data_IF_823467871811
#
_entry.id   IF_823467871811
#
_cell.length_a   1.000
_cell.length_b   1.000
_cell.length_c   1.000
_cell.angle_alpha   90.00
_cell.angle_beta   90.00
_cell.angle_gamma   90.00
#
_symmetry.space_group_name_H-M   'P 1'
#
loop_
_entity.id
_entity.type
_entity.pdbx_description
1 polymer ?
#
# COMPACT_ATOMS: atom_id res chain seq x y z
N UNK A 1 40.92 26.62 25.22
CA UNK A 1 41.57 25.69 24.74
C UNK A 1 40.20 24.73 25.85
N UNK A 2 40.05 23.62 25.35
CA UNK A 2 38.91 22.29 25.48
C UNK A 2 39.87 22.73 27.41
N UNK A 3 38.77 21.78 28.39
CA UNK A 3 39.33 21.97 29.36
C UNK A 3 38.42 20.67 30.22
N UNK A 4 38.93 20.35 31.34
CA UNK A 4 38.33 19.60 31.64
C UNK A 4 38.13 19.69 33.60
N UNK A 5 36.44 19.40 34.06
CA UNK A 5 36.54 20.17 35.64
C UNK A 5 35.67 19.15 36.06
N UNK A 6 36.19 18.59 37.40
CA UNK A 6 35.49 17.41 38.24
C UNK A 6 34.60 18.29 38.95
N UNK A 7 33.55 17.08 39.39
CA UNK A 7 32.29 17.52 40.20
C UNK A 7 32.75 18.52 41.65
N UNK A 8 33.37 18.06 42.18
CA UNK A 8 34.43 18.56 43.59
C UNK A 8 35.62 19.57 43.00
N UNK A 9 35.86 20.54 42.53
CA UNK A 9 36.67 21.12 42.09
C UNK A 9 36.41 22.23 41.11
N UNK A 10 36.86 23.30 41.79
CA UNK A 10 36.67 24.59 40.83
C UNK A 10 37.73 24.67 39.40
N UNK A 11 38.53 23.76 39.97
CA UNK A 11 39.70 24.23 39.21
C UNK A 11 39.53 23.64 37.47
N UNK A 12 40.20 24.50 36.69
CA UNK A 12 40.44 23.61 35.46
C UNK A 12 41.80 22.93 34.95
N UNK A 13 41.62 21.52 33.83
CA UNK A 13 42.53 21.12 34.04
C UNK A 13 42.64 21.24 32.38
N UNK A 14 43.71 22.03 32.02
CA UNK A 14 43.80 22.28 30.39
C UNK A 14 44.78 21.14 29.66
N UNK A 15 45.96 20.88 31.09
CA UNK A 15 47.26 19.91 30.61
C UNK A 15 46.89 18.87 30.34
N UNK A 16 45.64 18.12 29.98
CA UNK A 16 45.14 17.05 29.62
C UNK A 16 45.21 16.29 28.03
N UNK A 17 45.31 15.39 28.03
CA UNK A 17 45.49 14.53 26.33
C UNK A 17 44.38 13.28 26.57
N UNK A 18 42.77 13.57 25.71
CA UNK A 18 41.91 12.56 25.91
C UNK A 18 42.51 11.34 24.42
N UNK A 19 41.90 10.21 24.44
CA UNK A 19 41.28 9.45 23.37
C UNK A 19 40.49 8.97 23.72
N UNK A 20 38.98 8.40 22.63
CA UNK A 20 38.73 7.95 22.77
C UNK A 20 39.39 6.51 22.36
N UNK A 21 38.63 5.79 23.08
CA UNK A 21 39.01 4.19 22.57
C UNK A 21 38.29 3.31 22.11
N UNK A 22 36.88 3.64 22.90
CA UNK A 22 35.65 2.75 22.44
C UNK A 22 35.10 3.93 22.55
N UNK A 23 33.34 3.91 22.53
CA UNK A 23 32.18 4.81 22.55
C UNK A 23 32.07 4.84 23.46
N UNK A 24 32.40 3.98 24.67
CA UNK A 24 32.54 4.33 26.20
C UNK A 24 33.66 4.61 27.29
N UNK A 25 35.06 4.48 26.35
CA UNK A 25 36.03 4.34 26.99
C UNK A 25 36.79 5.50 26.38
N UNK A 26 37.11 6.28 27.73
CA UNK A 26 38.00 7.65 27.35
C UNK A 26 39.09 7.30 27.76
N UNK A 27 40.47 7.78 27.16
CA UNK A 27 41.86 7.54 27.77
C UNK A 27 42.17 9.06 28.08
N UNK A 28 42.71 8.93 29.39
CA UNK A 28 42.87 10.61 29.32
C UNK A 28 44.46 10.57 30.42
N UNK A 29 45.03 11.48 29.55
CA UNK A 29 46.56 11.75 30.52
C UNK A 29 46.99 13.11 30.84
N UNK A 30 47.14 13.24 32.00
CA UNK A 30 48.24 14.43 32.63
C UNK A 30 47.33 14.73 34.10
N UNK A 31 46.45 13.55 34.49
CA UNK A 31 45.57 13.86 35.48
C UNK A 31 46.41 13.22 36.62
N UNK A 32 46.99 14.31 37.73
CA UNK A 32 47.67 13.27 39.03
C UNK A 32 46.74 13.08 40.44
N UNK A 33 45.60 13.30 40.02
CA UNK A 33 44.92 13.44 41.21
C UNK A 33 43.66 12.55 41.41
N UNK A 34 43.52 11.47 42.30
CA UNK A 34 42.40 10.05 41.87
C UNK A 34 41.23 10.23 42.75
N UNK A 35 40.57 11.20 43.22
CA UNK A 35 39.94 11.39 44.15
C UNK A 35 38.57 11.70 43.80
N UNK A 36 38.07 11.81 42.43
CA UNK A 36 37.02 12.92 41.89
C UNK A 36 36.62 11.64 41.41
N UNK A 37 35.25 11.88 41.71
CA UNK A 37 33.90 11.15 41.19
C UNK A 37 32.96 12.25 40.26
N UNK A 38 33.16 11.75 38.89
CA UNK A 38 32.55 12.92 38.02
C UNK A 38 33.58 14.02 37.47
N UNK A 39 33.20 13.97 36.13
CA UNK A 39 33.95 15.73 35.39
C UNK A 39 32.78 15.71 34.31
N UNK A 40 33.04 16.74 33.97
CA UNK A 40 32.97 17.11 32.72
C UNK A 40 33.75 17.99 31.86
N UNK A 41 33.47 17.57 30.45
CA UNK A 41 34.47 17.97 29.41
C UNK A 41 34.05 19.07 28.78
N UNK A 42 34.60 20.22 28.75
CA UNK A 42 34.19 21.84 28.31
C UNK A 42 34.93 22.17 26.73
N UNK A 43 34.65 22.69 25.77
CA UNK A 43 34.89 23.41 24.97
C UNK A 43 35.52 24.66 25.91
N UNK A 44 36.48 25.72 24.73
CA UNK A 44 37.26 26.55 25.26
C UNK A 44 36.06 27.78 25.18
N UNK A 45 34.75 27.77 24.11
CA UNK A 45 33.68 28.73 24.58
C UNK A 45 32.90 28.17 26.02
N UNK A 46 32.72 27.40 27.09
CA UNK A 46 32.18 27.14 28.12
C UNK A 46 31.25 25.95 27.98
N UNK A 47 31.18 25.19 26.63
CA UNK A 47 29.85 24.29 26.35
C UNK A 47 30.59 23.05 27.09
N UNK A 48 29.36 22.82 27.63
CA UNK A 48 29.40 20.94 28.04
C UNK A 48 29.66 20.30 26.55
N UNK A 49 30.51 19.25 26.06
CA UNK A 49 30.73 18.42 25.45
C UNK A 49 30.81 16.93 25.40
N UNK A 50 30.86 16.77 26.93
CA UNK A 50 31.40 15.27 27.39
C UNK A 50 30.94 15.54 28.63
N UNK A 51 29.78 14.93 29.15
CA UNK A 51 29.50 15.06 30.70
C UNK A 51 29.46 13.50 31.39
N UNK A 52 30.45 13.05 32.30
CA UNK A 52 30.71 11.91 32.97
C UNK A 52 30.98 12.05 34.29
N UNK A 53 29.60 12.87 34.82
CA UNK A 53 29.04 13.03 36.24
C UNK A 53 28.98 11.98 37.36
N UNK A 54 28.14 11.40 36.72
CA UNK A 54 27.98 10.14 37.41
C UNK A 54 29.26 8.89 37.30
N UNK A 55 30.74 9.62 36.81
CA UNK A 55 31.56 8.22 37.28
C UNK A 55 32.03 8.13 38.44
N UNK A 56 32.15 6.64 38.54
CA UNK A 56 33.34 6.42 39.15
C UNK A 56 34.55 5.64 38.72
N UNK A 57 35.40 6.26 39.34
CA UNK A 57 36.75 6.00 38.80
C UNK A 57 37.35 4.29 39.45
N UNK A 58 37.57 3.23 38.37
CA UNK A 58 38.24 2.58 39.09
C UNK A 58 39.57 2.69 38.75
N UNK A 59 40.03 2.79 40.94
CA UNK A 59 41.23 2.90 41.16
C UNK A 59 41.76 1.92 40.93
N UNK A 60 42.71 1.74 40.01
CA UNK A 60 43.70 0.22 39.49
C UNK A 60 45.35 0.62 40.13
N UNK A 61 45.65 0.62 41.42
CA UNK A 61 46.69 0.50 42.59
C UNK A 61 47.59 -0.35 41.85
N UNK A 62 47.96 -1.26 40.95
CA UNK A 62 48.82 -1.94 40.11
C UNK A 62 48.71 -1.26 38.37
N UNK A 63 50.06 -0.37 38.77
CA UNK A 63 50.98 -0.55 37.42
C UNK A 63 50.50 0.68 36.32
N UNK A 64 51.19 1.46 36.53
CA UNK A 64 52.09 1.94 35.47
C UNK A 64 51.37 1.92 34.15
N UNK A 65 50.19 2.26 33.95
CA UNK A 65 49.81 2.85 32.28
C UNK A 65 50.31 4.43 32.88
N UNK A 66 50.56 4.90 31.42
CA UNK A 66 50.76 6.55 31.57
C UNK A 66 49.39 6.91 31.17
N UNK A 67 48.41 6.61 31.17
CA UNK A 67 47.27 6.57 31.03
C UNK A 67 46.04 6.15 32.30
N UNK A 68 45.24 7.08 32.81
CA UNK A 68 43.83 6.45 33.44
C UNK A 68 43.09 6.38 32.65
N UNK A 69 42.38 4.89 32.39
CA UNK A 69 41.27 4.57 31.46
C UNK A 69 39.95 4.74 32.52
N UNK A 70 39.18 5.81 32.00
CA UNK A 70 38.08 6.59 32.15
C UNK A 70 36.57 5.68 31.69
N UNK A 71 36.06 5.07 32.42
CA UNK A 71 35.02 4.25 31.97
C UNK A 71 33.55 5.31 32.54
N UNK A 72 33.02 5.34 31.74
CA UNK A 72 32.00 5.90 31.91
C UNK A 72 30.83 5.62 32.50
N UNK A 73 30.05 5.92 33.54
CA UNK A 73 29.53 5.39 34.25
C UNK A 73 27.68 5.00 33.91
N UNK A 74 27.81 6.34 32.80
CA UNK A 74 26.48 6.02 31.64
C UNK A 74 27.41 4.97 30.85
N UNK A 75 27.07 4.05 30.37
CA UNK A 75 27.45 2.39 29.94
C UNK A 75 26.87 3.05 28.51
N UNK A 76 26.02 3.59 28.35
CA UNK A 76 25.53 4.11 27.41
C UNK A 76 24.05 3.36 27.37
N UNK A 77 22.99 2.84 27.08
CA UNK A 77 22.00 2.07 26.70
C UNK A 77 22.08 1.12 26.07
N UNK A 78 21.98 -0.11 25.85
CA UNK A 78 22.32 -0.88 24.81
C UNK A 78 20.88 -1.31 23.59
N UNK A 79 21.33 -0.58 22.68
CA UNK A 79 20.35 -0.93 21.84
C UNK A 79 20.46 -2.10 20.85
N UNK A 80 19.36 -2.96 20.97
CA UNK A 80 19.71 -4.25 19.75
C UNK A 80 18.54 -4.57 19.03
N UNK A 81 18.94 -4.28 17.64
CA UNK A 81 18.04 -4.92 16.61
C UNK A 81 18.20 -6.47 16.24
N UNK A 82 16.78 -6.53 15.93
CA UNK A 82 16.30 -7.99 15.59
C UNK A 82 15.52 -8.44 14.62
N UNK A 83 15.67 -9.20 13.94
CA UNK A 83 15.16 -9.63 12.76
C UNK A 83 14.64 -11.13 13.10
N UNK A 84 13.96 -11.10 12.69
CA UNK A 84 13.06 -12.92 13.16
C UNK A 84 13.52 -13.39 14.34
N UNK A 85 13.64 -12.54 15.71
CA UNK A 85 14.38 -13.19 16.99
C UNK A 85 16.07 -13.12 16.75
N UNK A 86 16.68 -12.97 16.04
CA UNK A 86 18.35 -13.07 15.90
C UNK A 86 18.61 -11.42 16.05
N UNK A 87 19.74 -11.65 16.55
CA UNK A 87 20.34 -10.10 16.65
C UNK A 87 20.86 -9.65 14.94
N UNK A 88 20.77 -8.73 14.49
CA UNK A 88 21.39 -8.04 13.03
C UNK A 88 22.34 -6.98 13.57
N UNK A 89 22.13 -6.46 15.16
CA UNK A 89 22.73 -5.14 15.56
C UNK A 89 22.73 -5.05 16.69
N UNK A 90 24.09 -4.67 17.24
CA UNK A 90 23.65 -3.84 18.70
C UNK A 90 24.90 -3.16 18.58
N UNK A 91 24.52 -1.84 19.21
CA UNK A 91 25.27 -0.80 19.76
C UNK A 91 25.14 -0.38 20.91
N UNK A 92 25.91 0.51 21.57
CA UNK A 92 25.73 0.97 22.97
C UNK A 92 25.54 2.33 22.81
N UNK A 93 24.42 3.06 22.85
CA UNK A 93 24.34 4.75 22.48
C UNK A 93 23.99 5.33 24.13
N UNK A 94 24.91 6.19 23.67
CA UNK A 94 24.73 7.38 25.12
C UNK A 94 23.74 8.24 25.35
N UNK A 95 23.08 8.75 26.43
CA UNK A 95 21.88 9.41 25.90
C UNK A 95 21.25 10.38 25.24
N UNK A 96 22.89 11.31 24.63
CA UNK A 96 23.16 12.39 23.72
C UNK A 96 23.88 12.08 22.48
N UNK A 97 23.31 10.97 21.87
CA UNK A 97 23.88 10.30 21.10
C UNK A 97 22.91 9.61 20.21
N UNK A 98 22.95 10.06 19.00
CA UNK A 98 21.59 9.07 17.74
C UNK A 98 22.25 7.91 17.41
N UNK A 99 21.05 6.85 17.37
CA UNK A 99 21.31 5.86 17.17
C UNK A 99 21.46 5.32 15.80
N UNK A 100 21.96 4.99 15.44
CA UNK A 100 22.50 3.95 13.97
C UNK A 100 21.56 3.55 13.12
N UNK A 101 20.64 3.67 12.64
CA UNK A 101 19.24 2.49 12.09
C UNK A 101 20.12 1.79 11.15
N UNK A 102 20.43 0.18 11.02
CA UNK A 102 20.65 -0.74 10.51
C UNK A 102 20.11 -0.79 9.29
N UNK A 103 20.55 -1.40 8.18
CA UNK A 103 19.92 -2.00 6.92
C UNK A 103 19.62 -3.49 7.45
N UNK A 104 18.27 -3.59 6.92
CA UNK A 104 17.41 -4.77 7.13
C UNK A 104 17.22 -5.16 5.83
N UNK A 105 17.48 -6.14 5.59
CA UNK A 105 17.30 -7.28 4.28
C UNK A 105 16.84 -8.69 4.56
N UNK A 106 16.06 -9.19 3.97
CA UNK A 106 15.09 -10.71 3.78
C UNK A 106 14.66 -10.94 2.42
N UNK A 107 15.10 -12.00 2.00
CA UNK A 107 14.94 -12.55 0.78
C UNK A 107 13.35 -12.65 0.82
N UNK A 108 12.77 -12.22 -0.50
CA UNK A 108 10.90 -11.85 -0.38
C UNK A 108 10.18 -11.25 0.64
N UNK A 109 11.02 -10.73 1.40
CA UNK A 109 10.65 -9.32 2.00
C UNK A 109 10.62 -7.62 2.21
N UNK A 110 9.87 -7.10 2.31
CA UNK A 110 10.56 -5.64 2.55
C UNK A 110 10.48 -5.08 3.94
N UNK A 111 11.50 -4.45 4.23
CA UNK A 111 11.02 -3.73 5.51
C UNK A 111 10.01 -2.83 5.52
N UNK A 112 9.21 -3.03 6.76
CA UNK A 112 8.12 -1.84 6.89
C UNK A 112 8.84 -0.88 7.92
N UNK A 113 9.39 -1.18 9.34
CA UNK A 113 9.60 -0.51 10.27
C UNK A 113 9.93 -1.26 11.10
N UNK A 114 10.34 -0.47 12.45
CA UNK A 114 10.35 -1.45 14.19
C UNK A 114 9.42 -1.30 14.44
N UNK A 115 9.21 -2.43 15.66
CA UNK A 115 8.23 -2.21 15.98
C UNK A 115 7.89 -1.21 16.98
N UNK A 116 8.72 -0.80 17.53
CA UNK A 116 8.56 0.79 18.27
C UNK A 116 9.92 1.55 17.82
N UNK A 117 9.55 3.01 17.92
CA UNK A 117 9.93 4.15 17.11
C UNK A 117 11.68 3.70 17.87
N UNK A 118 12.54 4.40 16.86
CA UNK A 118 13.83 4.63 16.71
C UNK A 118 13.86 5.55 18.02
N UNK A 119 14.54 5.40 18.99
CA UNK A 119 14.66 6.88 20.28
C UNK A 119 15.48 8.11 19.54
N UNK A 120 14.78 9.00 19.67
CA UNK A 120 15.96 10.54 19.78
C UNK A 120 16.72 10.59 20.62
N UNK A 121 17.83 11.52 20.03
CA UNK A 121 18.70 12.31 20.98
C UNK A 121 17.48 13.01 22.26
N UNK A 122 18.97 12.18 23.78
CA UNK A 122 18.45 12.58 24.20
C UNK A 122 17.04 11.58 25.59
N UNK A 123 16.47 11.16 24.57
CA UNK A 123 15.33 9.96 24.97
C UNK A 123 15.31 8.74 25.48
N UNK A 124 17.01 8.09 25.36
CA UNK A 124 17.15 7.00 25.80
C UNK A 124 17.47 7.57 27.14
N UNK A 125 16.93 6.03 27.63
CA UNK A 125 16.37 6.12 29.21
C UNK A 125 16.75 4.65 29.73
N UNK A 126 16.78 3.58 28.69
CA UNK A 126 17.04 2.46 29.01
C UNK A 126 17.47 1.42 28.17
N UNK A 127 18.27 0.14 28.52
CA UNK A 127 18.26 -0.92 27.49
C UNK A 127 17.47 -0.49 26.18
N UNK A 128 16.79 -0.68 25.00
CA UNK A 128 16.10 -0.93 23.88
C UNK A 128 16.43 -2.18 23.02
N UNK A 129 15.19 -3.21 22.87
CA UNK A 129 15.27 -4.03 21.57
C UNK A 129 14.35 -3.31 20.57
N UNK A 130 14.82 -3.39 19.27
CA UNK A 130 13.81 -2.94 18.13
C UNK A 130 13.83 -4.26 17.42
N UNK A 131 12.62 -4.73 17.15
CA UNK A 131 12.16 -5.70 15.99
C UNK A 131 11.66 -5.42 14.81
N UNK A 132 12.65 -6.27 13.64
CA UNK A 132 12.22 -5.15 12.03
C UNK A 132 10.81 -5.98 12.46
N UNK A 133 10.05 -5.08 11.47
CA UNK A 133 8.46 -5.59 10.95
C UNK A 133 8.63 -5.96 9.38
N UNK A 134 8.70 -7.26 9.19
CA UNK A 134 8.81 -7.30 7.43
C UNK A 134 7.46 -7.59 7.06
N UNK A 135 7.20 -7.56 5.95
CA UNK A 135 6.29 -7.81 4.80
C UNK A 135 6.58 -8.75 3.87
N UNK A 136 5.83 -9.48 3.79
CA UNK A 136 6.14 -10.72 2.33
C UNK A 136 6.00 -9.80 1.23
N UNK A 137 6.78 -9.89 0.37
CA UNK A 137 6.63 -9.60 -1.17
C UNK A 137 6.12 -10.43 -2.07
N UNK A 138 4.70 -10.20 -2.48
CA UNK A 138 4.13 -11.22 -3.28
C UNK A 138 4.99 -11.43 -4.31
N UNK A 139 4.91 -12.77 -4.89
CA UNK A 139 5.69 -12.98 -6.26
C UNK A 139 4.32 -12.53 -7.31
N UNK A 140 4.84 -12.28 -8.61
CA UNK A 140 4.02 -12.06 -9.92
C UNK A 140 3.34 -12.54 -9.91
N UNK A 141 3.24 -14.23 -9.35
CA UNK A 141 2.29 -14.51 -9.57
C UNK A 141 0.87 -14.61 -8.45
N UNK A 142 1.36 -14.40 -7.56
CA UNK A 142 0.43 -14.09 -6.64
C UNK A 142 -0.48 -12.94 -6.60
N UNK A 143 0.55 -11.63 -7.14
CA UNK A 143 0.13 -10.69 -7.11
C UNK A 143 -0.93 -10.12 -8.47
N UNK A 144 -0.89 -11.06 -9.42
CA UNK A 144 -1.64 -11.18 -10.92
C UNK A 144 -2.75 -11.97 -10.50
N UNK A 145 -2.29 -12.74 -9.59
CA UNK A 145 -3.78 -14.14 -9.01
C UNK A 145 -5.13 -12.56 -8.28
N UNK A 146 -4.27 -11.99 -7.05
CA UNK A 146 -4.91 -10.97 -6.23
C UNK A 146 -5.59 -9.98 -7.19
N UNK A 147 -5.36 -9.20 -8.15
CA UNK A 147 -5.15 -8.24 -8.97
C UNK A 147 -6.73 -8.92 -9.78
N UNK A 148 -6.38 -9.99 -11.00
CA UNK A 148 -7.36 -10.46 -11.46
C UNK A 148 -8.81 -10.81 -10.64
N UNK A 149 -8.44 -11.58 -9.19
CA UNK A 149 -9.58 -11.33 -8.61
C UNK A 149 -10.34 -10.20 -8.18
N UNK A 150 -9.62 -8.85 -7.58
CA UNK A 150 -10.21 -8.01 -7.35
C UNK A 150 -10.81 -7.23 -8.06
N UNK A 151 -10.46 -7.34 -10.06
CA UNK A 151 -11.16 -6.75 -11.17
C UNK A 151 -12.17 -7.70 -11.54
N UNK A 152 -12.14 -8.99 -11.10
CA UNK A 152 -13.29 -9.86 -11.53
C UNK A 152 -14.51 -9.70 -10.10
N UNK A 153 -14.39 -8.89 -8.64
CA UNK A 153 -15.38 -8.83 -8.14
C UNK A 153 -16.12 -6.96 -8.55
N UNK A 154 -15.03 -6.57 -8.68
CA UNK A 154 -15.55 -5.15 -9.40
C UNK A 154 -16.79 -5.42 -10.49
N UNK A 155 -16.51 -6.02 -12.11
CA UNK A 155 -16.55 -6.31 -12.96
C UNK A 155 -17.81 -7.07 -12.77
N UNK A 156 -17.89 -7.71 -11.31
CA UNK A 156 -19.47 -8.28 -11.08
C UNK A 156 -20.67 -7.52 -10.47
N UNK A 157 -19.48 -6.74 -9.69
CA UNK A 157 -20.55 -5.69 -8.79
C UNK A 157 -21.26 -4.66 -10.04
N UNK A 158 -20.49 -4.33 -10.51
CA UNK A 158 -21.00 -3.12 -11.52
C UNK A 158 -21.65 -3.86 -12.43
N UNK A 159 -21.85 -4.70 -12.91
CA UNK A 159 -22.86 -5.60 -13.42
C UNK A 159 -24.29 -5.49 -13.18
N UNK A 160 -24.27 -6.12 -11.47
CA UNK A 160 -25.26 -6.09 -10.98
C UNK A 160 -25.77 -4.66 -10.23
N UNK A 161 -25.20 -4.12 -10.48
CA UNK A 161 -25.87 -2.68 -9.92
C UNK A 161 -27.04 -2.18 -10.51
N UNK A 162 -27.75 -1.13 -10.21
CA UNK A 162 -28.52 -0.35 -10.58
C UNK A 162 -28.38 0.24 -11.97
N UNK A 163 -28.99 0.66 -13.00
CA UNK A 163 -28.72 0.95 -14.40
C UNK A 163 -30.25 1.36 -14.74
N UNK A 164 -29.73 3.00 -15.09
CA UNK A 164 -31.27 3.95 -15.56
C UNK A 164 -31.39 3.48 -16.94
N UNK A 165 -32.35 3.18 -17.56
CA UNK A 165 -32.86 2.72 -19.14
C UNK A 165 -33.67 3.83 -19.04
N UNK A 166 -33.11 4.45 -20.99
CA UNK A 166 -34.46 5.68 -20.88
C UNK A 166 -35.52 4.52 -22.11
N UNK A 167 -37.03 4.71 -21.52
CA UNK A 167 -37.69 3.71 -22.16
C UNK A 167 -38.52 5.26 -23.03
N UNK A 168 -39.62 4.62 -24.07
CA UNK A 168 -40.35 5.41 -24.78
C UNK A 168 -40.76 6.63 -24.14
N UNK A 169 -41.29 6.10 -22.73
CA UNK A 169 -42.54 7.29 -22.13
C UNK A 169 -41.81 7.91 -21.21
N UNK A 170 -40.72 6.93 -20.01
CA UNK A 170 -40.33 7.60 -19.20
C UNK A 170 -39.06 6.64 -18.88
N UNK A 171 -38.09 7.24 -18.19
CA UNK A 171 -36.79 6.45 -17.63
C UNK A 171 -37.26 5.56 -16.63
N UNK A 172 -36.21 3.99 -16.82
CA UNK A 172 -36.38 2.64 -15.53
C UNK A 172 -35.60 2.54 -14.85
N UNK A 173 -35.36 1.94 -13.74
CA UNK A 173 -33.99 0.95 -12.92
C UNK A 173 -34.05 0.01 -13.41
N UNK A 174 -33.47 -0.45 -13.90
CA UNK A 174 -32.97 -2.28 -13.59
C UNK A 174 -31.93 -2.29 -13.25
N UNK A 175 -31.50 -3.81 -12.89
CA UNK A 175 -30.19 -4.46 -11.78
C UNK A 175 -29.97 -5.76 -12.88
N UNK A 176 -29.14 -6.20 -13.69
CA UNK A 176 -28.67 -7.11 -13.74
C UNK A 176 -28.23 -8.77 -12.91
N UNK A 177 -28.62 -8.90 -12.24
CA UNK A 177 -28.75 -10.37 -11.79
C UNK A 177 -29.00 -11.02 -12.26
N UNK A 178 -28.03 -12.23 -11.93
CA UNK A 178 -28.41 -13.34 -12.99
C UNK A 178 -29.60 -14.05 -13.23
N UNK A 179 -30.53 -13.70 -12.66
CA UNK A 179 -32.22 -13.95 -12.25
C UNK A 179 -32.94 -13.23 -12.88
N UNK A 180 -32.51 -11.83 -12.83
CA UNK A 180 -32.68 -10.67 -14.19
C UNK A 180 -32.52 -10.65 -15.86
N UNK A 181 -30.82 -10.94 -15.35
CA UNK A 181 -30.89 -11.48 -16.79
C UNK A 181 -31.72 -12.17 -17.50
N UNK A 182 -31.92 -13.55 -17.21
CA UNK A 182 -32.73 -14.54 -17.14
C UNK A 182 -34.28 -13.64 -17.74
N UNK A 183 -34.81 -13.54 -16.99
CA UNK A 183 -36.11 -12.58 -17.20
C UNK A 183 -36.03 -11.61 -18.06
N UNK A 184 -35.18 -11.16 -18.28
CA UNK A 184 -34.94 -9.73 -19.74
C UNK A 184 -34.92 -10.82 -20.89
N UNK A 185 -34.09 -11.71 -20.64
CA UNK A 185 -33.90 -12.50 -22.04
C UNK A 185 -34.58 -12.87 -22.24
N UNK A 186 -35.71 -13.96 -21.79
CA UNK A 186 -37.07 -14.45 -22.13
C UNK A 186 -37.77 -13.42 -22.23
N UNK A 187 -38.11 -11.92 -21.59
CA UNK A 187 -39.17 -11.31 -22.11
C UNK A 187 -38.84 -10.45 -23.69
N UNK A 188 -37.42 -10.33 -23.72
CA UNK A 188 -36.90 -10.14 -25.05
C UNK A 188 -37.48 -11.10 -26.24
N UNK A 189 -37.19 -12.61 -26.13
CA UNK A 189 -37.63 -13.61 -26.84
C UNK A 189 -39.07 -13.11 -27.66
N UNK A 190 -39.82 -12.77 -26.34
CA UNK A 190 -41.20 -13.07 -26.46
C UNK A 190 -41.45 -11.68 -27.01
N UNK A 191 -40.87 -10.81 -26.93
CA UNK A 191 -41.51 -9.55 -27.81
C UNK A 191 -41.04 -9.28 -29.61
N UNK A 192 -39.63 -9.99 -29.55
CA UNK A 192 -38.87 -10.18 -30.98
C UNK A 192 -40.32 -11.12 -31.60
N UNK A 193 -40.86 -12.27 -30.99
CA UNK A 193 -42.02 -13.12 -32.00
C UNK A 193 -43.36 -12.35 -31.71
N UNK A 194 -43.45 -11.07 -30.85
CA UNK A 194 -44.57 -10.75 -30.54
C UNK A 194 -44.70 -9.89 -32.60
N UNK A 195 -43.09 -9.26 -32.20
CA UNK A 195 -43.42 -8.09 -33.60
C UNK A 195 -43.08 -8.78 -34.53
N UNK A 196 -42.77 -9.52 -34.88
CA UNK A 196 -42.79 -10.76 -36.14
C UNK A 196 -44.08 -11.30 -36.05
N UNK A 197 -45.03 -11.39 -35.23
CA UNK A 197 -46.44 -12.01 -35.65
C UNK A 197 -47.41 -10.06 -35.86
N UNK A 198 -46.95 -9.16 -35.61
CA UNK A 198 -47.43 -7.64 -35.99
C UNK A 198 -48.48 -7.78 -34.72
N UNK A 199 -48.01 -7.91 -33.43
CA UNK A 199 -48.58 -7.78 -32.26
C UNK A 199 -48.54 -6.31 -31.62
N UNK A 200 -48.54 -5.53 -32.13
CA UNK A 200 -47.91 -4.06 -32.10
C UNK A 200 -48.44 -3.56 -30.29
N UNK A 201 -50.07 -4.17 -30.59
CA UNK A 201 -50.31 -3.88 -28.84
C UNK A 201 -49.51 -4.75 -27.69
N UNK A 202 -49.13 -5.63 -28.06
CA UNK A 202 -48.39 -6.57 -26.88
C UNK A 202 -48.16 -5.88 -25.71
N UNK A 203 -48.15 -6.18 -24.66
CA UNK A 203 -47.06 -5.70 -23.28
C UNK A 203 -46.50 -6.67 -22.67
N UNK A 204 -45.39 -6.91 -22.29
CA UNK A 204 -44.91 -7.80 -21.39
C UNK A 204 -44.47 -7.42 -20.01
N UNK A 205 -44.99 -8.40 -18.93
CA UNK A 205 -45.01 -7.68 -17.65
C UNK A 205 -43.26 -8.39 -17.36
N UNK A 206 -42.59 -7.03 -16.58
CA UNK A 206 -41.43 -7.74 -16.04
C UNK A 206 -41.29 -6.13 -14.71
N UNK A 207 -39.95 -7.11 -13.89
CA UNK A 207 -39.77 -6.39 -12.81
C UNK A 207 -38.88 -5.35 -12.73
N UNK A 208 -38.52 -4.48 -12.47
CA UNK A 208 -37.77 -3.53 -12.34
C UNK A 208 -36.89 -3.57 -10.98
N UNK A 209 -35.81 -2.77 -10.54
CA UNK A 209 -34.85 -3.04 -9.66
C UNK A 209 -35.41 -2.25 -8.00
N UNK A 210 -36.73 -2.12 -7.87
CA UNK A 210 -37.67 -1.70 -7.04
C UNK A 210 -38.72 -3.00 -6.82
N UNK A 211 -38.23 -4.17 -7.83
CA UNK A 211 -39.45 -5.27 -7.54
C UNK A 211 -40.60 -5.43 -7.65
N UNK A 212 -40.83 -3.78 -8.67
CA UNK A 212 -41.83 -3.25 -9.08
C UNK A 212 -42.50 -4.21 -10.68
N UNK A 213 -43.33 -5.05 -10.20
CA UNK A 213 -43.68 -5.22 -11.56
C UNK A 213 -44.47 -4.40 -12.47
N UNK A 214 -44.19 -4.36 -13.54
CA UNK A 214 -44.70 -3.19 -14.83
C UNK A 214 -45.12 -3.86 -16.07
N UNK A 215 -45.70 -3.26 -17.15
CA UNK A 215 -45.96 -4.10 -18.35
C UNK A 215 -45.00 -3.21 -19.23
N UNK A 216 -44.69 -3.71 -20.04
CA UNK A 216 -43.78 -2.62 -21.09
C UNK A 216 -44.11 -2.94 -22.33
N UNK A 217 -43.96 -2.22 -23.52
CA UNK A 217 -44.05 -2.43 -24.84
C UNK A 217 -42.99 -3.41 -25.43
N UNK A 218 -43.23 -3.92 -26.15
CA UNK A 218 -42.41 -4.72 -27.18
C UNK A 218 -40.37 -3.89 -27.00
N UNK A 219 -40.99 -2.91 -28.07
CA UNK A 219 -39.95 -1.57 -27.99
C UNK A 219 -39.31 -1.47 -26.52
N UNK A 220 -39.54 -0.70 -25.73
CA UNK A 220 -39.33 -0.73 -24.53
C UNK A 220 -38.77 -1.98 -23.74
N UNK A 221 -39.15 -3.19 -23.96
CA UNK A 221 -38.04 -4.54 -23.91
C UNK A 221 -37.00 -4.99 -24.52
N UNK A 222 -36.96 -4.10 -26.00
CA UNK A 222 -35.77 -4.40 -26.62
C UNK A 222 -34.78 -2.82 -25.96
N UNK A 223 -35.05 -2.50 -25.94
CA UNK A 223 -34.43 -1.05 -25.29
C UNK A 223 -33.64 -1.68 -23.92
N UNK A 224 -34.42 -2.27 -22.96
CA UNK A 224 -33.98 -2.61 -21.55
C UNK A 224 -32.71 -3.97 -21.82
N UNK A 225 -33.28 -4.77 -23.10
CA UNK A 225 -32.16 -5.77 -23.53
C UNK A 225 -31.21 -5.31 -23.96
N UNK A 226 -30.90 -4.51 -24.56
CA UNK A 226 -29.53 -3.71 -25.66
C UNK A 226 -28.88 -3.04 -24.36
N UNK A 227 -29.83 -2.23 -23.21
CA UNK A 227 -28.82 -1.38 -22.35
C UNK A 227 -28.25 -2.44 -21.58
N UNK A 228 -29.09 -3.91 -21.22
CA UNK A 228 -28.24 -4.76 -20.16
C UNK A 228 -27.36 -5.64 -20.75
N UNK A 229 -27.18 -5.63 -22.45
CA UNK A 229 -26.24 -6.65 -23.21
C UNK A 229 -24.90 -5.30 -23.22
N UNK A 230 -25.00 -3.94 -23.38
CA UNK A 230 -24.12 -3.50 -23.24
C UNK A 230 -23.47 -2.96 -22.14
N UNK A 231 -23.98 -3.01 -20.91
CA UNK A 231 -23.52 -3.10 -19.65
C UNK A 231 -22.68 -4.08 -19.61
N UNK A 232 -23.07 -5.47 -19.68
CA UNK A 232 -22.82 -6.56 -19.71
C UNK A 232 -21.21 -6.52 -20.54
N UNK A 233 -21.51 -6.39 -22.03
CA UNK A 233 -20.37 -6.98 -23.09
C UNK A 233 -19.49 -6.03 -22.40
N UNK A 234 -19.66 -4.79 -22.12
CA UNK A 234 -18.73 -3.82 -21.67
C UNK A 234 -17.54 -3.97 -20.55
N UNK A 235 -18.42 -4.42 -19.61
CA UNK A 235 -17.93 -4.85 -17.99
C UNK A 235 -16.92 -6.18 -18.47
N UNK A 236 -17.35 -7.06 -19.20
CA UNK A 236 -17.08 -8.33 -19.13
C UNK A 236 -15.32 -8.46 -20.16
N UNK A 237 -15.40 -7.48 -21.42
CA UNK A 237 -14.68 -7.19 -21.88
C UNK A 237 -13.46 -5.93 -21.36
N UNK A 238 -13.95 -5.37 -20.57
CA UNK A 238 -13.19 -4.57 -19.51
C UNK A 238 -12.28 -5.12 -18.86
N UNK A 239 -12.73 -6.19 -18.00
CA UNK A 239 -12.15 -7.32 -16.88
C UNK A 239 -11.40 -7.95 -17.81
N UNK A 240 -11.91 -8.86 -18.95
CA UNK A 240 -10.87 -9.57 -19.45
C UNK A 240 -9.96 -8.63 -20.39
N UNK A 241 -9.58 -8.00 -20.93
CA UNK A 241 -8.62 -7.37 -21.59
C UNK A 241 -7.52 -6.76 -20.30
N UNK A 242 -7.79 -6.42 -19.16
CA UNK A 242 -7.52 -5.68 -18.28
C UNK A 242 -6.48 -6.84 -17.76
N UNK A 243 -7.27 -8.46 -17.21
CA UNK A 243 -6.59 -9.36 -16.93
C UNK A 243 -5.83 -9.70 -17.39
N UNK A 244 -5.94 -10.03 -19.30
CA UNK A 244 -4.76 -10.12 -20.31
C UNK A 244 -3.35 -9.22 -19.72
N UNK A 245 -3.66 -8.52 -19.72
CA UNK A 245 -2.80 -7.14 -19.64
C UNK A 245 -1.95 -7.43 -18.17
N UNK A 246 -2.69 -7.63 -17.51
CA UNK A 246 -1.80 -8.12 -16.25
C UNK A 246 -0.76 -9.31 -16.37
N UNK A 247 -1.12 -10.12 -17.31
CA UNK A 247 -0.53 -11.52 -17.01
C UNK A 247 0.72 -11.35 -17.95
N UNK A 248 1.00 -10.16 -19.00
CA UNK A 248 2.00 -9.79 -19.39
C UNK A 248 2.94 -8.97 -18.96
N UNK A 249 2.50 -8.50 -17.30
CA UNK A 249 3.39 -7.47 -17.26
C UNK A 249 4.37 -7.77 -16.24
N UNK A 250 5.42 -7.07 -15.61
CA UNK A 250 6.73 -8.01 -15.48
C UNK A 250 7.34 -7.54 -13.52
N UNK A 251 6.58 -6.19 -13.93
CA UNK A 251 6.78 -5.69 -12.45
C UNK A 251 5.37 -5.79 -11.57
N UNK A 252 5.87 -6.00 -10.34
CA UNK A 252 4.62 -5.52 -9.35
C UNK A 252 4.13 -3.89 -9.19
N UNK A 253 4.60 -3.67 -9.09
CA UNK A 253 4.41 -1.47 -9.26
C UNK A 253 3.23 -1.67 -10.39
N UNK A 254 3.33 -2.35 -11.68
CA UNK A 254 2.66 -1.94 -12.49
C UNK A 254 1.45 -2.94 -12.45
N UNK A 255 1.64 -3.83 -11.71
CA UNK A 255 0.36 -5.12 -11.40
C UNK A 255 -0.55 -4.09 -10.66
N UNK A 256 0.20 -3.54 -9.27
CA UNK A 256 -0.58 -3.09 -8.32
C UNK A 256 -1.08 -1.47 -8.92
N UNK A 257 -0.77 -0.96 -9.98
CA UNK A 257 -1.62 0.52 -10.14
C UNK A 257 -2.28 0.09 -10.78
N UNK A 258 -2.47 -1.14 -11.36
CA UNK A 258 -4.50 -1.08 -12.05
C UNK A 258 -5.38 -0.94 -11.40
N UNK A 259 -6.29 -0.33 -12.12
CA UNK A 259 -7.47 0.09 -11.76
C UNK A 259 -8.49 -0.52 -12.68
N UNK A 260 -9.94 -0.88 -12.33
CA UNK A 260 -10.56 -1.32 -13.32
C UNK A 260 -11.30 -0.14 -13.75
N UNK A 261 -10.36 0.10 -14.98
CA UNK A 261 -10.78 1.67 -15.85
C UNK A 261 -10.52 1.59 -17.28
N UNK A 262 -10.87 1.63 -18.13
CA UNK A 262 -10.70 1.58 -19.53
C UNK A 262 -9.47 2.17 -19.97
N UNK A 263 -8.92 3.65 -19.00
CA UNK A 263 -7.96 4.56 -19.12
C UNK A 263 -6.53 3.89 -19.09
N UNK A 264 -6.39 2.34 -18.18
CA UNK A 264 -5.40 1.73 -17.97
C UNK A 264 -5.47 0.75 -18.80
N UNK A 265 -6.34 0.20 -20.19
CA UNK A 265 -5.89 -0.63 -21.33
C UNK A 265 -4.37 0.42 -22.20
N UNK A 266 -3.91 -0.42 -22.54
CA UNK A 266 -2.88 -0.12 -23.30
C UNK A 266 -2.62 -0.72 -24.47
N UNK A 267 -1.99 -0.58 -25.81
CA UNK A 267 -1.09 -1.25 -26.98
C UNK A 267 -2.65 -2.03 -27.29
N UNK A 268 -2.17 -3.37 -27.72
CA UNK A 268 -3.52 -4.68 -27.99
C UNK A 268 -4.46 -4.57 -27.24
N UNK A 269 -4.13 -4.24 -26.52
CA UNK A 269 -5.72 -4.86 -25.50
C UNK A 269 -6.68 -3.30 -25.32
N UNK A 270 -6.13 -2.58 -26.00
CA UNK A 270 -7.04 -1.14 -25.49
C UNK A 270 -7.65 -1.46 -27.03
N UNK A 271 -7.13 -1.98 -28.51
CA UNK A 271 -7.11 -1.70 -30.06
C UNK A 271 -8.44 -2.88 -29.39
N UNK A 272 -8.23 -4.23 -28.85
CA UNK A 272 -9.04 -5.08 -28.85
C UNK A 272 -10.34 -5.00 -28.14
N UNK A 273 -10.28 -4.10 -27.07
CA UNK A 273 -11.43 -3.45 -26.08
C UNK A 273 -12.05 -2.35 -27.08
N UNK A 274 -11.65 -2.16 -27.65
CA UNK A 274 -12.21 -0.75 -28.92
C UNK A 274 -13.48 -1.33 -30.05
N UNK A 275 -12.23 -2.97 -30.59
CA UNK A 275 -12.87 -3.45 -31.75
C UNK A 275 -14.43 -4.27 -31.34
N UNK A 276 -14.17 -4.65 -29.92
CA UNK A 276 -15.49 -5.98 -29.73
C UNK A 276 -16.47 -4.87 -29.41
N UNK A 277 -16.46 -3.55 -28.69
CA UNK A 277 -17.40 -2.68 -28.63
C UNK A 277 -17.81 -1.45 -29.32
N UNK A 278 -17.19 -1.53 -30.56
CA UNK A 278 -17.63 -1.18 -31.59
C UNK A 278 -18.61 -2.14 -32.67
N UNK A 279 -18.24 -2.90 -32.39
CA UNK A 279 -18.75 -4.34 -32.91
C UNK A 279 -20.41 -4.63 -31.97
N UNK A 280 -20.08 -4.35 -30.86
CA UNK A 280 -21.18 -4.89 -29.82
C UNK A 280 -22.32 -3.78 -30.40
N UNK A 281 -22.04 -2.16 -30.14
CA UNK A 281 -22.82 -0.97 -30.34
C UNK A 281 -23.39 -1.12 -31.81
N UNK A 282 -22.52 -1.51 -33.27
CA UNK A 282 -23.53 -1.73 -34.27
C UNK A 282 -24.19 -2.85 -34.18
N UNK A 283 -24.47 -4.21 -33.64
CA UNK A 283 -25.60 -4.97 -33.56
C UNK A 283 -26.65 -4.74 -32.44
N UNK A 284 -26.51 -3.52 -31.31
CA UNK A 284 -27.14 -2.83 -30.46
C UNK A 284 -27.71 -1.75 -31.11
N UNK A 285 -27.31 -1.34 -32.29
CA UNK A 285 -28.25 -0.56 -33.22
C UNK A 285 -29.09 -0.89 -33.93
N UNK A 286 -28.84 -1.79 -34.71
CA UNK A 286 -29.60 -3.13 -35.48
C UNK A 286 -30.75 -3.23 -35.00
N UNK A 287 -30.57 -3.80 -33.56
CA UNK A 287 -31.74 -4.27 -33.12
C UNK A 287 -32.66 -3.14 -32.88
N UNK A 288 -32.55 -1.85 -32.77
CA UNK A 288 -33.35 -0.81 -32.28
C UNK A 288 -33.65 0.15 -33.31
N UNK A 289 -33.08 -0.18 -34.70
CA UNK A 289 -33.73 0.31 -35.99
C UNK A 289 -34.38 -0.57 -36.67
N UNK A 290 -35.69 -0.33 -36.77
CA UNK A 290 -37.06 -1.15 -37.29
C UNK A 290 -36.61 -1.18 -38.71
N UNK A 291 -35.75 -0.92 -39.15
CA UNK A 291 -35.26 -1.53 -40.83
C UNK A 291 -35.58 -2.63 -41.56
N UNK A 292 -35.63 -4.01 -40.83
CA UNK A 292 -36.08 -5.36 -41.10
C UNK A 292 -37.20 -5.79 -40.82
N UNK A 293 -38.09 -5.17 -41.20
CA UNK A 293 -39.44 -5.74 -41.37
C UNK A 293 -40.73 -5.22 -42.17
N UNK A 294 -39.50 -4.98 -43.15
CA UNK A 294 -40.54 -4.21 -44.55
C UNK A 294 -40.33 -5.17 -45.54
N UNK A 295 -39.37 -6.13 -45.42
CA UNK A 295 -39.10 -6.71 -46.83
C UNK A 295 -39.64 -7.98 -47.28
N UNK A 296 -40.56 -8.49 -46.56
CA UNK A 296 -41.28 -9.92 -46.39
C UNK A 296 -43.15 -10.25 -47.05
N UNK A 297 -43.17 -8.77 -47.97
CA UNK A 297 -43.88 -8.67 -48.67
C UNK A 297 -44.32 -8.29 -49.97
N UNK A 298 -43.47 -8.62 -50.90
CA UNK A 298 -43.57 -8.68 -52.51
C UNK A 298 -43.40 -10.02 -53.12
N UNK A 299 -43.68 -10.95 -53.19
CA UNK A 299 -43.71 -11.88 -54.00
C UNK A 299 -45.31 -12.75 -53.58
#
# INVERSE_FOLDING_TARGET
MPYLKFNTTESRYTDYQFKPLTEHLIQINGIKEYTLTGFKLYTDNDKVFGDYSDYIYPYHKDGLDEYSHIYSNNRGYLITFKLDNKIINEQYVLKYEDVKEPTVSKSGCRFVRWDIDIPKFGEITKDIVLNAIMEKVPTLAEAREKKSKELSEICKSTIIAKHTVKLTNKDDVFNYSEINQLNISNAFAVAIVAMQRGLKNMVIPLYNADNICETFSCQDILKIYVAMQTVITYNLTLCHQLQEQILSMKKLDDIESIQYNENYLSGDYKVNFNAILEQANKMAESLLTEKQIKDGDSE
#
